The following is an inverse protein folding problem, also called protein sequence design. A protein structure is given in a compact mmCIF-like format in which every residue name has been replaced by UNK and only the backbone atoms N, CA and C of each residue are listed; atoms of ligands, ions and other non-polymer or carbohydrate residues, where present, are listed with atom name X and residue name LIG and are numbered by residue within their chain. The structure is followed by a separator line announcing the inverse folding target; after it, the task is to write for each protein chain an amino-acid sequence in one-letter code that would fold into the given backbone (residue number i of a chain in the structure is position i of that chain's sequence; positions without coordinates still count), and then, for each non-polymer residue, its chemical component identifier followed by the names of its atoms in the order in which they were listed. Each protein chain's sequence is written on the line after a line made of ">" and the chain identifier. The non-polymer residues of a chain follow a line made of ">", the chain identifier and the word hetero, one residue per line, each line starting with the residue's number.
data_IF_388515256585
#
_entry.id   IF_388515256585
#
_cell.length_a   1.000
_cell.length_b   1.000
_cell.length_c   1.000
_cell.angle_alpha   90.00
_cell.angle_beta   90.00
_cell.angle_gamma   90.00
#
_symmetry.space_group_name_H-M   'P 1'
#
loop_
_entity.id
_entity.type
_entity.pdbx_description
1 polymer ?
#
# COMPACT_ATOMS: atom_id res chain seq x y z
N UNK A 1 67.95 52.96 0.27
CA UNK A 1 67.98 51.21 -0.25
C UNK A 1 67.06 50.82 -0.15
N UNK A 2 66.39 50.74 -1.96
CA UNK A 2 65.02 49.99 -2.10
C UNK A 2 65.73 48.48 -1.72
N UNK A 3 65.50 47.32 -1.13
CA UNK A 3 65.55 46.35 -1.36
C UNK A 3 64.49 45.53 -1.58
N UNK A 4 64.56 44.10 -2.81
CA UNK A 4 64.24 42.53 -2.80
C UNK A 4 62.86 42.95 -3.47
N UNK A 5 63.08 42.29 -4.69
CA UNK A 5 62.65 41.11 -5.05
C UNK A 5 62.44 39.85 -4.08
N UNK A 6 61.07 38.93 -4.02
CA UNK A 6 60.49 38.37 -5.43
C UNK A 6 59.22 37.67 -5.04
N UNK A 7 58.93 38.30 -5.89
CA UNK A 7 58.34 36.27 -6.86
C UNK A 7 58.00 35.21 -5.89
N UNK A 8 56.36 34.63 -5.76
CA UNK A 8 55.59 33.10 -5.98
C UNK A 8 55.89 32.80 -5.29
N UNK A 9 54.52 32.28 -4.59
CA UNK A 9 53.86 30.90 -4.35
C UNK A 9 52.58 30.42 -5.83
N UNK A 10 52.83 29.47 -5.97
CA UNK A 10 51.97 28.62 -6.97
C UNK A 10 51.06 27.78 -5.72
N UNK A 11 50.01 28.07 -5.30
CA UNK A 11 49.25 27.20 -4.79
C UNK A 11 48.00 26.56 -5.70
N UNK A 12 48.73 25.52 -5.89
CA UNK A 12 47.82 24.55 -6.48
C UNK A 12 46.75 23.96 -5.90
N UNK A 13 45.19 24.46 -6.79
CA UNK A 13 43.97 24.46 -6.14
C UNK A 13 43.82 23.02 -6.90
N UNK A 14 43.71 22.10 -5.67
CA UNK A 14 42.92 20.42 -5.84
C UNK A 14 41.48 20.52 -5.55
N UNK A 15 40.67 20.19 -6.36
CA UNK A 15 39.32 19.75 -6.26
C UNK A 15 38.91 19.27 -5.10
N UNK A 16 37.74 19.77 -4.23
CA UNK A 16 37.68 18.97 -3.06
C UNK A 16 36.25 18.60 -3.85
N UNK A 17 36.86 16.75 -4.24
CA UNK A 17 35.30 15.96 -4.47
C UNK A 17 34.85 16.11 -3.12
N UNK A 18 33.60 16.26 -2.97
CA UNK A 18 32.36 16.79 -2.03
C UNK A 18 31.55 15.57 -2.81
N UNK A 19 32.27 14.40 -1.60
CA UNK A 19 31.47 13.62 -1.57
C UNK A 19 30.46 13.57 -0.53
N UNK A 20 29.19 14.00 -1.38
CA UNK A 20 27.86 14.04 -0.87
C UNK A 20 27.65 12.66 -0.43
N UNK A 21 27.79 12.93 1.12
CA UNK A 21 27.29 11.51 1.97
C UNK A 21 25.84 10.99 1.73
N UNK A 22 25.54 9.79 0.73
CA UNK A 22 24.29 9.77 1.34
C UNK A 22 23.97 9.60 2.90
N UNK A 23 23.10 10.30 3.71
CA UNK A 23 22.35 10.03 5.10
C UNK A 23 21.72 8.09 4.77
N UNK A 24 21.72 7.54 5.53
CA UNK A 24 21.10 6.26 5.32
C UNK A 24 19.68 6.74 6.11
N UNK A 25 18.39 6.82 4.97
CA UNK A 25 17.24 6.87 5.61
C UNK A 25 17.45 5.78 6.68
N UNK A 26 17.41 5.55 7.75
CA UNK A 26 16.87 4.32 8.64
C UNK A 26 15.60 4.56 8.86
N UNK A 27 14.72 3.58 8.17
CA UNK A 27 13.25 3.28 8.65
C UNK A 27 12.54 3.84 10.42
N UNK A 28 12.13 4.57 10.74
CA UNK A 28 11.91 4.87 11.77
C UNK A 28 10.38 5.27 11.32
N UNK A 29 9.91 3.81 12.21
CA UNK A 29 8.70 4.01 11.73
C UNK A 29 7.78 5.26 12.86
N UNK A 30 6.96 5.97 11.21
CA UNK A 30 6.45 7.09 11.84
C UNK A 30 5.16 7.10 12.46
N UNK A 31 5.58 6.44 13.71
CA UNK A 31 4.29 6.44 14.72
C UNK A 31 4.15 8.03 14.71
N UNK A 32 2.54 8.03 14.10
CA UNK A 32 1.91 9.43 13.90
C UNK A 32 1.42 9.58 15.57
N UNK A 33 2.06 10.67 16.37
CA UNK A 33 1.67 11.52 17.54
C UNK A 33 0.34 11.76 17.45
N UNK A 34 -0.60 11.57 18.31
CA UNK A 34 -1.73 12.09 18.32
C UNK A 34 -1.72 13.28 18.26
N UNK A 35 -1.19 14.50 18.66
CA UNK A 35 -0.86 15.92 17.80
C UNK A 35 -0.42 16.07 16.51
N UNK A 36 -0.16 15.24 15.97
CA UNK A 36 0.31 15.59 14.68
C UNK A 36 -1.13 15.08 13.61
N UNK A 37 -1.68 13.75 14.30
CA UNK A 37 -2.53 13.31 14.19
C UNK A 37 -4.02 14.43 13.90
N UNK A 38 -4.21 14.90 15.17
CA UNK A 38 -5.51 16.45 15.68
C UNK A 38 -4.51 17.02 14.43
N UNK A 39 -3.24 17.74 14.15
CA UNK A 39 -3.52 19.50 13.47
C UNK A 39 -3.39 18.46 12.03
N UNK A 40 -3.93 16.96 11.84
CA UNK A 40 -3.44 16.98 10.09
C UNK A 40 -4.96 16.78 10.00
N UNK A 41 -5.90 16.02 10.57
CA UNK A 41 -7.13 15.35 10.42
C UNK A 41 -8.52 16.31 11.23
N UNK A 42 -8.08 16.80 12.55
CA UNK A 42 -9.04 17.14 13.32
C UNK A 42 -9.31 18.61 13.79
N UNK A 43 -7.97 19.30 13.22
CA UNK A 43 -7.63 20.69 13.25
C UNK A 43 -8.79 21.79 12.65
N UNK A 44 -9.76 21.28 11.46
CA UNK A 44 -10.43 21.62 10.44
C UNK A 44 -11.72 21.40 10.70
N UNK A 45 -12.76 22.26 10.61
CA UNK A 45 -14.19 21.12 10.14
C UNK A 45 -14.30 20.73 9.17
N UNK A 46 -13.61 21.50 7.81
CA UNK A 46 -13.63 20.49 6.62
C UNK A 46 -12.83 19.47 6.22
N UNK A 47 -11.72 19.34 7.23
CA UNK A 47 -10.77 17.94 7.27
C UNK A 47 -11.15 17.33 8.06
N UNK A 48 -11.94 17.73 8.70
CA UNK A 48 -12.17 16.68 9.73
C UNK A 48 -13.96 15.77 9.24
N UNK A 49 -14.87 16.77 8.74
CA UNK A 49 -15.72 15.89 7.49
C UNK A 49 -15.12 14.70 6.73
N UNK A 50 -14.31 15.13 6.23
CA UNK A 50 -13.65 14.35 5.02
C UNK A 50 -13.19 13.44 5.40
N UNK A 51 -12.81 13.40 6.63
CA UNK A 51 -11.63 12.43 7.53
C UNK A 51 -13.17 11.44 7.96
N UNK A 52 -14.29 12.17 8.47
CA UNK A 52 -15.33 11.37 8.95
C UNK A 52 -16.37 10.38 8.12
N UNK A 53 -16.37 11.41 6.71
CA UNK A 53 -17.08 10.41 5.81
C UNK A 53 -15.72 9.57 5.11
N UNK A 54 -14.92 9.84 4.55
CA UNK A 54 -13.78 8.69 3.86
C UNK A 54 -13.76 7.30 5.13
N UNK A 55 -13.50 7.52 6.38
CA UNK A 55 -13.80 6.75 7.31
C UNK A 55 -14.59 5.52 7.71
N UNK A 56 -15.97 6.58 7.21
CA UNK A 56 -17.46 5.64 7.53
C UNK A 56 -17.53 5.04 6.04
N UNK A 57 -17.27 5.42 4.62
CA UNK A 57 -17.31 4.50 3.55
C UNK A 57 -16.02 3.58 3.75
N UNK A 58 -15.12 3.16 4.22
CA UNK A 58 -14.05 2.35 4.29
C UNK A 58 -14.23 1.36 5.72
N UNK A 59 -14.93 1.93 6.80
CA UNK A 59 -15.60 1.27 7.94
C UNK A 59 -16.43 0.38 6.89
N UNK A 60 -17.66 1.06 6.23
CA UNK A 60 -18.63 0.00 5.80
C UNK A 60 -18.33 -1.02 5.03
N UNK A 61 -17.05 -0.79 4.26
CA UNK A 61 -16.59 -1.84 3.23
C UNK A 61 -16.19 -3.01 4.01
N UNK A 62 -15.50 -2.72 5.14
CA UNK A 62 -14.43 -3.96 6.01
C UNK A 62 -15.68 -4.29 6.69
N UNK A 63 -16.66 -3.65 6.88
CA UNK A 63 -17.85 -4.29 8.17
C UNK A 63 -18.41 -5.12 7.38
N UNK A 64 -19.12 -4.40 6.71
CA UNK A 64 -19.56 -6.60 5.17
C UNK A 64 -19.21 -7.27 5.36
N UNK A 65 -17.65 -6.99 4.79
CA UNK A 65 -16.96 -8.21 4.09
C UNK A 65 -17.06 -8.70 5.94
N UNK A 66 -16.67 -8.19 6.70
CA UNK A 66 -16.02 -9.01 8.27
C UNK A 66 -17.21 -9.49 8.43
N UNK A 67 -18.36 -9.32 8.88
CA UNK A 67 -19.68 -9.71 9.19
C UNK A 67 -20.27 -10.90 8.54
N UNK A 68 -20.40 -10.42 7.26
CA UNK A 68 -20.63 -11.57 6.57
C UNK A 68 -19.58 -12.95 6.42
N UNK A 69 -18.64 -12.86 6.61
CA UNK A 69 -17.62 -13.91 6.84
C UNK A 69 -17.31 -14.13 8.37
N UNK A 70 -17.85 -13.58 9.22
CA UNK A 70 -18.40 -13.89 10.22
C UNK A 70 -19.03 -14.73 10.49
N UNK A 71 -20.51 -14.33 9.90
CA UNK A 71 -21.66 -14.96 9.49
C UNK A 71 -21.50 -16.50 8.76
N UNK A 72 -20.63 -16.28 7.64
CA UNK A 72 -20.85 -17.54 7.26
C UNK A 72 -20.07 -18.80 8.12
N UNK A 73 -18.66 -17.82 8.52
CA UNK A 73 -18.00 -19.25 9.28
C UNK A 73 -19.21 -19.58 10.31
N UNK A 74 -19.88 -19.05 11.24
CA UNK A 74 -21.09 -19.31 11.93
C UNK A 74 -21.82 -20.42 11.52
N UNK A 75 -22.22 -19.87 10.26
CA UNK A 75 -23.14 -21.05 9.67
C UNK A 75 -22.62 -22.02 8.53
N UNK A 76 -21.59 -22.23 8.81
CA UNK A 76 -20.94 -23.08 7.76
C UNK A 76 -21.68 -24.52 7.14
N UNK A 77 -22.00 -24.42 6.29
CA UNK A 77 -22.89 -26.10 5.52
C UNK A 77 -24.29 -25.90 5.00
N UNK A 78 -24.44 -24.34 6.17
CA UNK A 78 -26.09 -24.01 5.83
C UNK A 78 -26.87 -23.31 5.01
N UNK A 79 -25.25 -22.17 4.52
CA UNK A 79 -25.52 -21.59 3.35
C UNK A 79 -25.81 -22.17 2.01
N UNK A 80 -26.35 -21.33 1.06
CA UNK A 80 -26.86 -21.61 -0.14
C UNK A 80 -25.74 -21.78 -0.98
N UNK A 81 -24.46 -20.98 -0.29
CA UNK A 81 -23.31 -20.67 -0.79
C UNK A 81 -22.28 -21.99 -0.85
N UNK A 82 -22.71 -22.72 0.03
CA UNK A 82 -21.67 -24.46 0.87
C UNK A 82 -22.31 -25.39 -0.03
N UNK A 83 -23.87 -25.14 -0.96
CA UNK A 83 -24.27 -26.13 -1.46
C UNK A 83 -23.45 -26.84 -2.98
N UNK A 84 -22.98 -28.11 -3.31
CA UNK A 84 -22.00 -28.20 -4.16
C UNK A 84 -23.46 -28.52 -5.58
N UNK A 85 -23.19 -27.50 -6.22
CA UNK A 85 -24.26 -27.79 -6.90
C UNK A 85 -23.60 -28.54 -8.64
N UNK A 86 -22.53 -28.79 -8.09
CA UNK A 86 -22.08 -29.74 -9.65
C UNK A 86 -22.40 -30.96 -9.50
N UNK A 87 -23.27 -31.18 -8.31
CA UNK A 87 -23.97 -32.70 -7.95
C UNK A 87 -25.26 -32.36 -8.86
N UNK A 88 -25.70 -31.50 -9.13
CA UNK A 88 -26.68 -31.34 -10.06
C UNK A 88 -26.91 -31.03 -11.45
N UNK A 89 -25.43 -30.92 -12.02
CA UNK A 89 -25.16 -30.61 -13.09
C UNK A 89 -25.63 -31.79 -13.92
N UNK A 90 -26.55 -32.14 -14.54
CA UNK A 90 -26.66 -32.80 -15.55
C UNK A 90 -25.27 -32.68 -16.69
N UNK A 91 -24.37 -33.50 -17.07
CA UNK A 91 -23.30 -33.60 -17.66
C UNK A 91 -24.08 -32.88 -19.25
N UNK A 92 -23.79 -32.09 -19.08
CA UNK A 92 -24.39 -31.56 -20.36
C UNK A 92 -23.22 -31.52 -21.77
N UNK A 93 -22.43 -32.84 -21.68
CA UNK A 93 -21.07 -32.73 -22.04
C UNK A 93 -20.89 -34.24 -22.39
N UNK A 94 -21.74 -34.88 -23.29
CA UNK A 94 -21.56 -35.74 -24.14
C UNK A 94 -22.23 -35.71 -25.83
N UNK A 95 -21.20 -34.85 -26.32
CA UNK A 95 -20.95 -34.54 -27.70
C UNK A 95 -20.12 -35.02 -28.19
N UNK A 96 -19.59 -35.55 -29.17
CA UNK A 96 -18.75 -36.36 -30.06
C UNK A 96 -17.78 -37.33 -29.28
N UNK A 97 -18.15 -38.86 -30.03
CA UNK A 97 -17.27 -39.20 -30.88
C UNK A 97 -17.81 -41.02 -30.98
N UNK A 98 -18.28 -41.37 -31.66
CA UNK A 98 -18.25 -42.57 -32.32
C UNK A 98 -18.36 -42.82 -33.79
N UNK A 99 -17.46 -43.13 -34.33
CA UNK A 99 -17.31 -43.47 -35.91
C UNK A 99 -18.24 -44.82 -36.35
N UNK A 100 -18.83 -44.67 -37.40
CA UNK A 100 -19.26 -46.25 -37.85
C UNK A 100 -19.19 -45.54 -39.52
N UNK A 101 -18.24 -46.48 -40.21
CA UNK A 101 -17.79 -47.06 -41.62
C UNK A 101 -18.97 -46.89 -42.33
N UNK A 102 -19.03 -46.68 -43.62
CA UNK A 102 -19.54 -46.93 -44.96
C UNK A 102 -20.15 -46.39 -46.13
#
# INVERSE_FOLDING_TARGET
>A
MLAARAFRQAAARAPTAAARAARPGAGRSRQMSYASFYDTYLKSNSSMVTFIVAGAIVTELLFSKGTDALWSAANGGKLVEHVDWTKWSADDDDDDDDDDDD
#
